data_IF_443492826753
#
_entry.id   IF_443492826753
#
_cell.length_a   1.000
_cell.length_b   1.000
_cell.length_c   1.000
_cell.angle_alpha   90.00
_cell.angle_beta   90.00
_cell.angle_gamma   90.00
#
_symmetry.space_group_name_H-M   'P 1'
#
loop_
_entity.id
_entity.type
_entity.pdbx_description
1 polymer ?
#
# COMPACT_ATOMS: atom_id res chain seq x y z
N UNK A 1 29.79 2.61 17.72
CA UNK A 1 28.89 2.27 19.12
C UNK A 1 28.44 3.58 19.34
N UNK A 2 28.88 4.75 19.25
CA UNK A 2 28.64 5.85 19.81
C UNK A 2 26.98 6.96 19.13
N UNK A 3 27.06 6.31 17.95
CA UNK A 3 26.12 6.58 16.78
C UNK A 3 24.41 5.80 17.15
N UNK A 4 25.18 4.48 17.55
CA UNK A 4 24.09 3.56 17.87
C UNK A 4 23.38 3.88 19.05
N UNK A 5 24.04 3.90 19.91
CA UNK A 5 23.01 4.58 21.28
C UNK A 5 22.71 5.58 21.29
N UNK A 6 23.19 6.94 20.58
CA UNK A 6 22.17 7.83 20.49
C UNK A 6 20.91 7.76 19.87
N UNK A 7 21.11 7.13 18.73
CA UNK A 7 19.99 6.93 17.77
C UNK A 7 19.02 5.94 18.55
N UNK A 8 19.48 4.74 19.60
CA UNK A 8 18.61 4.04 19.98
C UNK A 8 17.41 4.31 21.37
N UNK A 9 18.46 5.52 22.24
CA UNK A 9 17.65 6.39 23.13
C UNK A 9 16.61 7.62 22.54
N UNK A 10 17.22 8.10 21.44
CA UNK A 10 16.47 9.41 20.75
C UNK A 10 15.57 9.18 19.89
N UNK A 11 15.31 7.53 19.11
CA UNK A 11 14.23 6.54 18.98
C UNK A 11 13.06 6.71 20.11
N UNK A 12 13.59 5.91 21.00
CA UNK A 12 12.68 5.36 22.68
C UNK A 12 12.48 6.57 23.08
N UNK A 13 12.84 8.02 23.12
CA UNK A 13 12.46 9.05 23.32
C UNK A 13 11.48 9.86 23.24
N UNK A 14 11.32 9.65 21.52
CA UNK A 14 10.55 10.35 20.77
C UNK A 14 9.56 9.41 20.72
N UNK A 15 9.05 7.65 20.77
CA UNK A 15 8.31 7.57 21.00
C UNK A 15 7.50 7.97 22.29
N UNK A 16 8.28 7.88 23.41
CA UNK A 16 7.53 8.15 24.72
C UNK A 16 7.22 9.94 24.67
N UNK A 17 7.40 10.66 23.77
CA UNK A 17 7.52 11.90 23.85
C UNK A 17 5.79 11.95 22.84
N UNK A 18 4.96 11.15 22.53
CA UNK A 18 3.95 11.26 21.46
C UNK A 18 4.35 12.15 20.12
N UNK A 19 5.80 12.36 19.87
CA UNK A 19 6.00 12.71 18.59
C UNK A 19 5.60 12.20 17.48
N UNK A 20 4.65 12.24 16.77
CA UNK A 20 4.22 11.84 15.59
C UNK A 20 5.75 11.71 14.31
N UNK A 21 5.35 10.98 13.23
CA UNK A 21 6.53 10.97 12.07
C UNK A 21 6.37 12.38 11.31
N UNK A 22 5.91 13.35 11.43
CA UNK A 22 6.00 14.22 10.91
C UNK A 22 6.75 15.34 11.76
N UNK A 23 6.24 14.99 13.15
CA UNK A 23 7.08 15.49 14.39
C UNK A 23 8.95 15.46 14.10
N UNK A 24 9.18 13.91 13.97
CA UNK A 24 9.98 13.24 13.66
C UNK A 24 10.72 13.38 12.84
N UNK A 25 9.94 13.42 11.14
CA UNK A 25 10.70 14.04 9.88
C UNK A 25 11.13 15.61 10.12
N UNK A 26 10.25 16.64 10.97
CA UNK A 26 10.71 17.81 10.97
C UNK A 26 12.07 18.30 11.87
N UNK A 27 11.60 17.21 12.91
CA UNK A 27 13.20 17.26 13.97
C UNK A 27 13.95 16.66 13.14
N UNK A 28 14.21 15.46 12.61
CA UNK A 28 15.41 14.79 12.19
C UNK A 28 15.82 15.85 11.08
N UNK A 29 14.89 16.82 10.22
CA UNK A 29 15.28 17.36 9.65
C UNK A 29 16.14 18.74 9.30
N UNK A 30 16.15 19.05 10.95
CA UNK A 30 16.44 20.22 11.78
C UNK A 30 17.51 19.78 12.52
N UNK A 31 17.81 18.37 13.36
CA UNK A 31 19.18 18.38 14.34
C UNK A 31 19.93 17.26 13.73
N UNK A 32 19.55 16.51 12.45
CA UNK A 32 20.45 15.55 11.70
C UNK A 32 20.42 15.89 10.18
N UNK A 33 21.92 14.61 10.13
CA UNK A 33 22.13 15.32 8.57
C UNK A 33 21.10 14.24 7.37
N UNK A 34 21.04 14.81 6.44
CA UNK A 34 19.72 13.87 5.56
C UNK A 34 19.95 12.26 5.50
N UNK A 35 21.39 11.83 5.82
CA UNK A 35 21.45 10.24 6.09
C UNK A 35 20.42 9.66 7.00
N UNK A 36 19.69 10.44 7.71
CA UNK A 36 18.98 9.52 8.80
C UNK A 36 17.72 9.45 8.17
N UNK A 37 17.09 9.95 6.91
CA UNK A 37 15.90 9.44 6.23
C UNK A 37 16.26 8.15 5.67
N UNK A 38 17.07 7.98 4.95
CA UNK A 38 17.41 6.74 4.11
C UNK A 38 17.07 5.61 5.31
N UNK A 39 16.89 5.94 6.70
CA UNK A 39 17.08 4.68 7.15
C UNK A 39 15.29 4.17 7.33
N UNK A 40 14.69 4.83 6.84
CA UNK A 40 13.25 4.35 6.78
C UNK A 40 12.13 4.25 5.42
N UNK A 41 13.49 4.32 4.49
CA UNK A 41 13.68 4.14 2.87
C UNK A 41 14.07 3.11 2.36
N UNK A 42 13.35 1.66 2.66
CA UNK A 42 13.91 0.37 1.87
C UNK A 42 14.43 0.69 0.43
N UNK A 43 15.96 0.49 -0.22
CA UNK A 43 16.42 -0.32 -0.85
C UNK A 43 15.65 -1.61 -1.40
N UNK A 44 15.55 -2.15 -2.45
CA UNK A 44 15.18 -3.11 -2.87
C UNK A 44 15.40 -3.62 -4.67
N UNK A 45 15.43 -4.54 -4.54
CA UNK A 45 16.40 -5.36 -6.13
C UNK A 45 15.25 -4.81 -7.26
N UNK A 46 15.93 -4.00 -7.84
CA UNK A 46 15.53 -3.40 -9.37
C UNK A 46 15.17 -2.31 -9.29
N UNK A 47 15.00 -1.48 -7.96
CA UNK A 47 14.76 -0.10 -7.80
C UNK A 47 15.68 0.66 -8.61
N UNK A 48 17.22 0.52 -9.07
CA UNK A 48 17.79 1.44 -10.00
C UNK A 48 16.68 1.71 -11.56
N UNK A 49 16.23 0.32 -11.65
CA UNK A 49 15.27 -0.06 -12.99
C UNK A 49 14.22 0.65 -13.30
N UNK A 50 13.81 1.30 -12.34
CA UNK A 50 12.62 2.00 -11.98
C UNK A 50 12.53 3.81 -12.26
N UNK A 51 12.03 4.04 -13.81
CA UNK A 51 11.94 5.08 -13.95
C UNK A 51 10.68 6.02 -13.15
N UNK A 52 9.72 5.66 -13.24
CA UNK A 52 8.90 6.44 -12.72
C UNK A 52 7.48 5.16 -11.64
N UNK A 53 7.00 5.64 -10.43
CA UNK A 53 5.49 5.33 -9.73
C UNK A 53 4.68 5.54 -10.29
N UNK A 54 3.65 4.81 -10.29
CA UNK A 54 2.20 5.54 -11.18
C UNK A 54 1.35 5.15 -10.04
N UNK A 55 1.00 5.13 -8.55
CA UNK A 55 0.42 4.84 -7.55
C UNK A 55 0.13 6.55 -7.73
N UNK A 56 -1.00 6.52 -6.94
CA UNK A 56 -1.01 8.21 -6.48
C UNK A 56 -0.71 8.09 -4.76
N UNK A 57 -0.03 7.40 -4.18
CA UNK A 57 0.48 7.71 -2.86
C UNK A 57 1.68 6.66 -2.95
N UNK A 58 1.91 5.68 -3.47
CA UNK A 58 3.30 5.54 -3.61
C UNK A 58 3.03 3.92 -2.91
N UNK A 59 1.92 3.42 -3.52
CA UNK A 59 1.46 2.48 -3.18
C UNK A 59 1.93 0.72 -3.92
N UNK A 60 2.24 0.98 -4.70
CA UNK A 60 3.22 0.35 -5.95
C UNK A 60 4.58 0.41 -5.53
N UNK A 61 5.51 1.28 -5.32
CA UNK A 61 6.45 1.33 -4.15
C UNK A 61 6.76 0.74 -3.13
N UNK A 62 5.46 1.24 -2.54
CA UNK A 62 5.51 0.28 -0.61
C UNK A 62 5.28 -0.89 -1.06
N UNK A 63 4.59 -1.69 -2.05
CA UNK A 63 4.09 -3.15 -2.14
C UNK A 63 5.86 -3.80 -2.70
N UNK A 64 6.41 -3.14 -3.21
CA UNK A 64 7.60 -3.92 -3.82
C UNK A 64 8.77 -3.53 -2.86
N UNK A 65 9.14 -2.37 -1.89
CA UNK A 65 9.25 -1.96 -0.69
C UNK A 65 9.33 -3.54 0.05
N UNK A 66 8.06 -4.00 0.50
CA UNK A 66 7.73 -5.02 1.29
C UNK A 66 8.18 -6.15 1.07
N UNK A 67 8.02 -6.36 0.06
CA UNK A 67 8.63 -7.79 -0.75
C UNK A 67 9.60 -7.34 -1.62
N UNK A 68 10.66 -6.47 -1.23
CA UNK A 68 11.71 -6.64 -1.85
C UNK A 68 12.22 -6.61 -3.21
N UNK A 69 11.82 -6.27 -3.98
CA UNK A 69 11.40 -5.95 -4.93
C UNK A 69 11.16 -7.32 -6.45
N UNK A 70 10.28 -8.25 -5.47
CA UNK A 70 9.72 -9.28 -5.97
C UNK A 70 9.56 -9.46 -7.34
N UNK A 71 9.77 -10.04 -7.94
CA UNK A 71 9.40 -10.54 -9.82
C UNK A 71 8.38 -12.15 -10.08
N UNK A 72 7.31 -11.89 -10.68
CA UNK A 72 6.57 -12.49 -10.43
C UNK A 72 5.95 -13.21 -9.52
N UNK A 73 5.30 -11.86 -9.27
CA UNK A 73 4.47 -11.72 -7.98
C UNK A 73 2.81 -11.95 -8.32
N UNK A 74 1.90 -11.80 -7.60
CA UNK A 74 0.34 -12.01 -8.19
C UNK A 74 -0.37 -10.80 -7.39
N UNK A 75 -1.21 -10.48 -8.01
CA UNK A 75 -2.30 -9.15 -7.33
C UNK A 75 -3.64 -9.66 -7.80
N UNK A 76 -4.45 -8.95 -7.03
CA UNK A 76 -6.21 -8.49 -6.71
C UNK A 76 -6.03 -7.20 -6.84
N UNK A 77 -6.83 -6.82 -7.55
CA UNK A 77 -7.18 -4.99 -7.28
C UNK A 77 -8.44 -4.79 -7.93
N UNK A 78 -8.72 -4.04 -6.84
CA UNK A 78 -10.85 -3.91 -6.94
C UNK A 78 -10.52 -1.93 -6.79
N UNK A 79 -11.21 -1.92 -7.91
CA UNK A 79 -11.24 -0.14 -8.19
C UNK A 79 -10.21 -0.16 -8.92
N UNK A 80 -9.72 -0.58 -10.04
CA UNK A 80 -8.26 -0.47 -11.03
C UNK A 80 -8.77 1.23 -11.56
N UNK A 81 -9.49 1.91 -12.13
CA UNK A 81 -9.50 2.90 -12.73
C UNK A 81 -8.86 3.40 -13.73
N UNK A 82 -8.01 4.14 -13.94
CA UNK A 82 -7.21 4.36 -15.14
C UNK A 82 -6.37 3.71 -15.17
N UNK A 83 -5.73 2.91 -16.41
CA UNK A 83 -4.24 1.90 -16.57
C UNK A 83 -3.22 2.17 -16.35
N UNK A 84 -2.99 3.60 -15.80
CA UNK A 84 -1.60 4.16 -15.68
C UNK A 84 -1.73 5.09 -14.79
N UNK A 85 -2.68 6.37 -14.92
CA UNK A 85 -2.72 6.99 -13.96
C UNK A 85 -3.69 6.95 -12.47
N UNK A 86 -2.66 6.93 -11.52
CA UNK A 86 -2.95 6.34 -10.06
C UNK A 86 -2.91 4.83 -9.68
N UNK A 87 -2.37 4.28 -10.97
CA UNK A 87 -2.98 2.90 -11.23
C UNK A 87 -1.64 2.32 -9.73
N UNK A 88 -2.38 1.44 -8.71
CA UNK A 88 -1.85 0.42 -7.93
C UNK A 88 -0.79 -0.27 -8.44
N UNK A 89 -0.94 -1.17 -9.86
CA UNK A 89 -0.45 -2.44 -10.04
C UNK A 89 0.42 -2.27 -11.52
N UNK A 90 0.38 -0.73 -12.25
CA UNK A 90 1.10 -0.79 -13.55
C UNK A 90 2.17 -0.89 -13.41
N UNK A 91 3.25 -0.34 -12.57
CA UNK A 91 4.25 -1.07 -11.95
C UNK A 91 4.57 -2.31 -11.68
N UNK A 92 3.81 -3.27 -10.75
CA UNK A 92 4.44 -4.42 -10.66
C UNK A 92 3.73 -5.48 -12.09
N UNK A 93 3.52 -4.71 -12.93
CA UNK A 93 3.31 -5.41 -14.49
C UNK A 93 5.08 -4.87 -14.75
N UNK A 94 5.57 -4.29 -14.76
CA UNK A 94 6.50 -3.87 -14.99
C UNK A 94 7.74 -4.75 -14.30
N UNK A 95 7.60 -5.24 -12.89
CA UNK A 95 7.93 -6.28 -12.19
C UNK A 95 7.55 -8.09 -12.64
N UNK A 96 6.77 -8.20 -14.30
CA UNK A 96 6.65 -9.42 -14.18
C UNK A 96 5.21 -9.71 -13.59
N UNK A 97 4.72 -8.74 -12.62
CA UNK A 97 3.65 -9.44 -12.13
C UNK A 97 2.44 -9.59 -13.01
N UNK A 98 1.61 -10.94 -12.55
CA UNK A 98 0.34 -11.24 -13.06
C UNK A 98 -0.92 -11.02 -12.28
N UNK A 99 -2.07 -10.59 -12.34
CA UNK A 99 -2.83 -10.17 -11.54
C UNK A 99 -4.25 -10.35 -12.14
N UNK A 100 -5.19 -9.84 -11.52
CA UNK A 100 -6.75 -9.59 -11.93
C UNK A 100 -6.74 -8.10 -11.58
N UNK A 101 -7.44 -7.25 -12.17
CA UNK A 101 -8.44 -5.88 -11.64
C UNK A 101 -9.60 -6.12 -12.04
N UNK A 102 -10.34 -5.24 -11.55
CA UNK A 102 -11.57 -4.98 -11.16
C UNK A 102 -12.16 -3.72 -11.43
N UNK A 103 -13.04 -3.55 -12.69
CA UNK A 103 -13.38 -2.10 -12.81
C UNK A 103 -15.14 -1.99 -13.13
N UNK A 104 -15.79 -1.16 -13.04
CA UNK A 104 -17.41 -0.90 -13.41
C UNK A 104 -17.26 -0.17 -14.61
N UNK A 105 -16.42 0.57 -14.46
CA UNK A 105 -16.93 1.83 -15.98
C UNK A 105 -16.46 0.71 -17.42
N UNK A 106 -17.17 1.13 -18.10
CA UNK A 106 -16.61 0.17 -19.42
C UNK A 106 -15.70 1.04 -20.10
N UNK A 107 -15.51 2.34 -20.68
CA UNK A 107 -14.41 2.93 -20.70
C UNK A 107 -12.88 2.92 -20.47
N UNK A 108 -12.73 2.55 -19.03
CA UNK A 108 -11.65 2.67 -18.21
C UNK A 108 -11.33 0.94 -18.72
N UNK A 109 -11.94 0.04 -18.71
CA UNK A 109 -12.20 -1.32 -19.09
C UNK A 109 -11.13 -1.50 -20.29
N UNK A 110 -11.84 -0.71 -21.09
CA UNK A 110 -11.75 -0.70 -22.85
C UNK A 110 -9.93 -0.20 -22.82
N UNK A 111 -9.77 0.61 -22.24
CA UNK A 111 -8.05 1.53 -21.99
C UNK A 111 -7.45 0.59 -21.63
N UNK A 112 -7.88 0.36 -20.38
CA UNK A 112 -6.71 -1.10 -19.53
C UNK A 112 -6.71 -1.73 -21.15
N UNK A 113 -7.48 -2.63 -20.98
CA UNK A 113 -7.52 -3.77 -22.09
C UNK A 113 -6.54 -3.67 -23.33
N UNK A 114 -6.36 -2.08 -23.83
CA UNK A 114 -5.86 -1.62 -24.69
C UNK A 114 -4.19 -1.53 -24.38
N UNK A 115 -4.08 -0.91 -23.27
CA UNK A 115 -2.76 -0.20 -22.24
C UNK A 115 -1.84 -1.58 -21.48
N UNK A 116 -2.48 -2.08 -20.96
CA UNK A 116 -2.20 -3.27 -20.17
C UNK A 116 -1.91 -4.99 -20.90
N UNK A 117 -1.41 -5.98 -19.75
CA UNK A 117 -1.35 -7.11 -20.56
C UNK A 117 -2.59 -8.14 -19.12
N UNK A 118 -2.55 -7.71 -18.07
CA UNK A 118 -3.26 -8.63 -17.19
C UNK A 118 -4.62 -8.59 -17.59
N UNK A 119 -5.16 -9.33 -17.02
CA UNK A 119 -6.78 -9.24 -16.76
C UNK A 119 -7.24 -8.32 -16.17
N UNK A 120 -8.40 -7.47 -16.80
CA UNK A 120 -9.60 -7.08 -16.36
C UNK A 120 -10.58 -7.35 -16.76
N UNK A 121 -11.42 -7.65 -15.23
CA UNK A 121 -12.92 -7.94 -14.86
C UNK A 121 -13.92 -6.46 -15.20
N UNK A 122 -14.76 -6.74 -16.62
CA UNK A 122 -15.62 -5.37 -16.20
C UNK A 122 -17.17 -5.82 -15.39
N UNK A 123 -17.56 -5.42 -14.19
CA UNK A 123 -18.19 -5.92 -13.48
C UNK A 123 -18.77 -5.15 -12.26
N UNK A 124 -19.63 -4.98 -11.52
CA UNK A 124 -19.95 -4.40 -10.37
C UNK A 124 -18.89 -5.26 -9.31
N UNK A 125 -18.04 -5.25 -8.61
CA UNK A 125 -17.54 -5.75 -7.64
C UNK A 125 -17.60 -6.19 -6.18
N UNK A 126 -19.63 -6.01 -6.28
CA UNK A 126 -20.39 -7.01 -5.45
C UNK A 126 -20.96 -8.10 -6.05
N UNK A 127 -20.76 -8.14 -7.09
CA UNK A 127 -21.46 -9.42 -7.79
C UNK A 127 -20.16 -10.71 -7.95
N UNK A 128 -19.12 -10.20 -7.90
CA UNK A 128 -18.08 -11.82 -7.69
C UNK A 128 -17.84 -12.72 -7.42
N UNK A 129 -17.65 -13.93 -7.78
CA UNK A 129 -17.19 -15.22 -6.95
C UNK A 129 -15.78 -14.78 -6.51
N UNK A 130 -15.09 -14.59 -5.50
CA UNK A 130 -13.87 -14.24 -5.04
C UNK A 130 -13.20 -15.57 -4.84
N UNK A 131 -13.44 -16.23 -4.78
CA UNK A 131 -12.96 -17.84 -4.43
C UNK A 131 -12.35 -18.69 -5.72
N UNK A 132 -13.44 -17.92 -7.14
CA UNK A 132 -12.97 -18.10 -8.50
C UNK A 132 -11.83 -17.56 -8.73
N UNK A 133 -11.88 -16.59 -8.42
CA UNK A 133 -10.91 -15.37 -9.06
C UNK A 133 -9.22 -15.76 -8.02
N UNK A 134 -9.50 -15.72 -7.21
CA UNK A 134 -8.23 -16.36 -6.09
C UNK A 134 -7.69 -17.49 -6.85
N UNK A 135 -8.23 -18.71 -7.14
CA UNK A 135 -7.58 -19.88 -7.11
C UNK A 135 -6.95 -19.70 -8.56
N UNK A 136 -7.12 -18.72 -9.38
CA UNK A 136 -6.47 -19.07 -10.04
C UNK A 136 -4.77 -17.75 -10.61
N UNK A 137 -5.10 -16.97 -9.35
CA UNK A 137 -3.89 -16.48 -9.02
C UNK A 137 -3.14 -16.12 -8.16
N UNK A 138 -3.61 -17.22 -6.76
CA UNK A 138 -2.64 -17.55 -5.42
C UNK A 138 -1.65 -19.23 -5.90
N UNK A 139 -0.89 -18.67 -4.94
CA UNK A 139 0.03 -19.70 -5.12
C UNK A 139 0.05 -21.21 -4.54
N UNK A 140 0.19 -22.20 -4.21
CA UNK A 140 -0.39 -23.36 -4.16
C UNK A 140 -0.28 -23.36 -2.28
N UNK A 141 -0.04 -22.02 -1.54
CA UNK A 141 -0.33 -22.30 -0.20
C UNK A 141 -1.39 -21.18 -0.28
N UNK A 142 -2.47 -20.87 -1.32
CA UNK A 142 -3.47 -20.00 -1.64
C UNK A 142 -3.50 -19.01 -0.86
N UNK A 143 -1.54 -18.19 -1.39
CA UNK A 143 -1.30 -16.67 -0.76
C UNK A 143 -1.07 -16.24 -2.27
N UNK A 144 -1.60 -14.48 -2.09
CA UNK A 144 -1.76 -14.09 -3.39
C UNK A 144 -0.63 -12.51 -2.44
N UNK A 145 0.26 -12.29 -3.44
CA UNK A 145 0.96 -10.90 -3.14
C UNK A 145 0.49 -9.56 -2.73
N UNK A 146 -0.16 -9.26 -3.43
CA UNK A 146 -0.98 -8.20 -3.25
C UNK A 146 -2.44 -8.11 -3.17
N UNK A 147 -3.22 -7.23 -2.69
CA UNK A 147 -4.80 -6.90 -2.68
C UNK A 147 -5.00 -5.39 -2.22
N UNK A 148 -5.13 -4.56 -3.40
CA UNK A 148 -5.62 -3.40 -3.32
C UNK A 148 -7.58 -3.56 -3.47
N UNK A 149 -7.52 -2.62 -2.64
CA UNK A 149 -8.97 -2.07 -2.14
C UNK A 149 -9.80 -0.78 -2.43
N UNK A 150 -10.05 -0.38 -2.94
CA UNK A 150 -10.56 1.00 -3.37
C UNK A 150 -11.63 1.04 -4.65
N UNK A 151 -12.59 1.41 -3.84
CA UNK A 151 -14.38 1.24 -4.95
C UNK A 151 -15.15 2.42 -4.24
N UNK A 152 -15.16 3.27 -5.17
CA UNK A 152 -15.97 4.38 -4.71
C UNK A 152 -17.53 3.84 -4.52
N UNK A 153 -18.84 4.15 -3.62
CA UNK A 153 -17.74 4.80 -2.26
C UNK A 153 -17.25 4.16 -0.97
N UNK A 154 -16.72 4.49 -0.02
CA UNK A 154 -16.20 3.36 1.08
C UNK A 154 -16.60 2.33 1.33
N UNK A 155 -18.24 2.33 1.75
CA UNK A 155 -19.20 1.39 1.97
C UNK A 155 -19.18 -0.01 0.97
N UNK A 156 -18.66 0.49 -0.47
CA UNK A 156 -18.64 -0.77 -1.42
C UNK A 156 -17.38 -1.19 -0.58
N UNK A 157 -16.24 -0.34 -0.77
CA UNK A 157 -14.50 -1.37 -0.64
C UNK A 157 -15.11 -2.24 0.51
N UNK A 158 -15.42 -1.78 1.58
CA UNK A 158 -15.56 -2.66 2.85
C UNK A 158 -16.88 -3.78 2.56
N UNK A 159 -17.74 -3.40 2.00
CA UNK A 159 -18.55 -4.52 1.36
C UNK A 159 -18.08 -5.41 0.70
N UNK A 160 -17.10 -5.23 -0.54
CA UNK A 160 -16.31 -6.01 -1.18
C UNK A 160 -15.21 -6.88 -0.35
N UNK A 161 -14.68 -6.31 0.66
CA UNK A 161 -13.72 -6.70 1.87
C UNK A 161 -14.20 -7.89 2.93
N UNK A 162 -15.37 -8.23 2.68
CA UNK A 162 -15.83 -8.91 3.65
C UNK A 162 -16.25 -9.93 2.49
N UNK A 163 -16.59 -10.16 1.09
CA UNK A 163 -16.66 -11.01 0.59
C UNK A 163 -15.32 -11.80 0.20
N UNK A 164 -14.31 -11.16 0.53
CA UNK A 164 -12.92 -11.46 0.12
C UNK A 164 -12.63 -13.12 1.05
N UNK A 165 -12.77 -14.66 1.02
CA UNK A 165 -12.44 -15.58 2.07
C UNK A 165 -10.93 -15.24 2.28
N UNK A 166 -10.96 -14.52 3.14
CA UNK A 166 -9.78 -14.48 4.51
C UNK A 166 -9.28 -15.92 5.19
N UNK A 167 -10.42 -16.82 4.95
CA UNK A 167 -10.17 -18.08 5.78
C UNK A 167 -9.51 -19.13 4.85
N UNK A 168 -9.48 -18.98 3.51
CA UNK A 168 -8.89 -19.78 2.77
C UNK A 168 -7.71 -19.08 1.87
N UNK A 169 -7.84 -17.66 1.83
CA UNK A 169 -6.44 -17.11 1.55
C UNK A 169 -6.01 -16.09 2.14
N UNK A 170 -4.78 -15.98 1.93
CA UNK A 170 -4.31 -15.11 2.50
C UNK A 170 -3.01 -13.92 1.58
N UNK A 171 -2.74 -12.65 2.07
CA UNK A 171 -2.23 -12.01 1.29
C UNK A 171 -0.93 -11.66 1.86
N UNK A 172 -0.19 -11.18 1.49
CA UNK A 172 1.31 -10.37 1.68
C UNK A 172 1.04 -8.99 2.21
N UNK A 173 0.50 -8.48 0.88
CA UNK A 173 0.28 -6.78 1.22
C UNK A 173 -1.35 -6.68 1.16
N UNK A 174 -1.89 -5.91 1.71
CA UNK A 174 -3.15 -4.78 1.39
C UNK A 174 -3.16 -3.97 1.93
N UNK A 175 -3.79 -2.89 0.60
CA UNK A 175 -3.53 -1.55 0.51
C UNK A 175 -5.40 -1.25 0.86
N UNK A 176 -5.72 -0.51 1.52
CA UNK A 176 -7.41 -0.55 1.79
C UNK A 176 -7.39 0.74 2.12
N UNK A 177 -8.45 1.90 0.83
CA UNK A 177 -9.19 2.94 1.17
C UNK A 177 -10.19 2.92 1.78
N UNK A 178 -10.27 4.02 2.95
CA UNK A 178 -11.64 4.08 3.63
C UNK A 178 -12.33 5.70 3.82
N UNK A 179 -11.15 6.42 2.99
CA UNK A 179 -11.59 7.64 2.70
C UNK A 179 -12.37 8.48 4.16
N UNK A 180 -11.92 7.97 5.03
CA UNK A 180 -12.14 8.74 6.19
C UNK A 180 -12.55 10.08 6.48
N UNK A 181 -11.84 10.99 5.72
CA UNK A 181 -12.44 12.52 5.44
C UNK A 181 -13.31 12.72 4.91
N UNK A 182 -14.36 11.78 4.04
CA UNK A 182 -15.22 11.92 3.55
C UNK A 182 -16.60 10.67 4.37
N UNK A 183 -16.08 9.56 4.39
CA UNK A 183 -16.85 8.57 5.21
C UNK A 183 -17.43 8.58 6.64
N UNK A 184 -16.22 9.18 7.28
CA UNK A 184 -15.98 9.53 8.79
C UNK A 184 -15.53 8.22 9.18
N UNK A 185 -15.55 8.42 10.51
CA UNK A 185 -14.67 6.96 11.00
C UNK A 185 -15.30 5.53 11.65
N UNK A 186 -16.54 5.13 10.69
CA UNK A 186 -17.85 4.19 10.34
C UNK A 186 -16.62 3.07 10.01
N UNK A 187 -16.23 3.49 8.61
CA UNK A 187 -15.41 2.45 7.78
C UNK A 187 -14.10 2.33 8.23
N UNK A 188 -13.50 3.41 9.06
CA UNK A 188 -12.35 3.35 9.19
C UNK A 188 -11.87 2.78 10.53
N UNK A 189 -12.65 2.46 11.20
CA UNK A 189 -12.64 1.76 12.62
C UNK A 189 -13.18 0.38 12.59
N UNK A 190 -14.15 -0.42 11.50
CA UNK A 190 -14.92 -1.12 10.95
C UNK A 190 -13.12 -1.72 10.55
N UNK A 191 -12.93 -1.45 9.31
CA UNK A 191 -11.79 -2.06 8.56
C UNK A 191 -10.35 -2.20 9.21
N UNK A 192 -10.54 -1.57 10.09
CA UNK A 192 -8.95 -1.60 11.09
C UNK A 192 -9.38 -2.70 11.86
N UNK A 193 -10.47 -2.84 12.57
CA UNK A 193 -11.15 -3.97 13.11
C UNK A 193 -10.83 -5.20 13.01
N UNK A 194 -11.45 -5.29 11.40
CA UNK A 194 -11.53 -6.12 11.06
C UNK A 194 -9.86 -6.91 10.17
N UNK A 195 -9.38 -5.80 9.54
CA UNK A 195 -7.64 -6.61 9.42
C UNK A 195 -7.14 -7.14 10.79
N UNK A 196 -7.30 -6.39 11.57
CA UNK A 196 -7.00 -6.75 13.54
C UNK A 196 -6.96 -8.13 13.35
N UNK A 197 -8.44 -8.55 13.30
CA UNK A 197 -8.81 -9.85 13.87
C UNK A 197 -8.55 -10.81 12.71
N UNK A 198 -8.18 -10.61 11.45
CA UNK A 198 -7.14 -11.42 10.71
C UNK A 198 -6.06 -11.65 10.77
N UNK A 199 -5.61 -11.02 11.60
CA UNK A 199 -4.31 -11.20 12.17
C UNK A 199 -3.38 -10.28 11.83
N UNK A 200 -3.79 -9.22 10.54
CA UNK A 200 -2.97 -8.35 9.55
C UNK A 200 -2.41 -7.32 11.12
N UNK A 201 -1.04 -6.75 10.42
CA UNK A 201 -0.92 -5.81 11.20
C UNK A 201 -0.34 -4.42 10.28
N UNK A 202 -1.19 -3.43 10.56
CA UNK A 202 -1.24 -2.56 10.15
C UNK A 202 0.09 -1.49 10.55
N UNK A 203 0.81 -1.21 9.03
CA UNK A 203 2.25 -1.23 8.78
C UNK A 203 1.91 0.33 9.14
N UNK A 204 1.31 1.09 7.94
CA UNK A 204 1.33 2.53 7.53
C UNK A 204 -0.08 2.89 8.00
N UNK A 205 -0.45 3.64 8.89
CA UNK A 205 -1.73 4.19 8.72
C UNK A 205 -1.91 5.40 8.52
N UNK A 206 -3.03 5.99 8.11
CA UNK A 206 -3.50 7.41 7.81
C UNK A 206 -2.87 7.69 6.63
N UNK A 207 -2.56 7.25 5.22
CA UNK A 207 -1.73 8.34 4.17
C UNK A 207 -2.70 8.81 3.96
N UNK A 208 -1.96 9.81 3.98
CA UNK A 208 -2.06 11.32 2.43
C UNK A 208 -1.52 11.83 1.83
N UNK A 209 -1.48 12.02 0.37
CA UNK A 209 -1.01 12.65 -0.57
C UNK A 209 -0.26 14.15 0.04
N UNK A 210 -1.07 14.66 1.06
CA UNK A 210 -1.38 16.14 0.88
C UNK A 210 -0.98 16.55 2.24
N UNK A 211 -1.15 16.00 3.64
CA UNK A 211 -1.32 15.76 5.05
C UNK A 211 -2.61 16.48 5.29
N UNK A 212 -3.07 16.44 4.63
CA UNK A 212 -4.94 17.03 4.84
C UNK A 212 -5.79 16.33 4.78
N UNK A 213 -5.79 15.16 4.49
CA UNK A 213 -6.96 13.98 4.69
C UNK A 213 -6.41 13.04 4.73
N UNK A 214 -6.83 12.05 5.39
CA UNK A 214 -6.45 10.23 5.75
C UNK A 214 -7.64 9.56 5.09
N UNK A 215 -7.17 8.62 3.54
CA UNK A 215 -7.98 7.74 3.24
C UNK A 215 -7.10 6.84 3.24
N UNK A 216 -6.49 6.21 3.52
CA UNK A 216 -5.81 5.12 3.02
C UNK A 216 -5.02 4.39 4.45
N UNK A 217 -5.29 3.00 4.73
CA UNK A 217 -3.98 2.44 5.53
C UNK A 217 -3.45 1.06 4.91
N UNK A 218 -2.26 0.75 5.21
CA UNK A 218 -1.25 -0.03 4.48
C UNK A 218 -1.38 -1.10 5.47
N UNK A 219 -1.41 -2.32 5.05
CA UNK A 219 -0.89 -3.58 5.75
C UNK A 219 -0.14 -4.45 5.26
N UNK A 220 0.27 -5.54 5.96
CA UNK A 220 0.91 -6.67 6.02
C UNK A 220 0.55 -8.05 6.66
N UNK A 221 0.70 -9.34 6.20
CA UNK A 221 0.77 -9.90 7.03
C UNK A 221 1.92 -10.68 7.54
N UNK A 222 2.04 -10.73 9.01
CA UNK A 222 3.43 -10.91 9.92
C UNK A 222 3.87 -12.22 9.34
N UNK A 223 3.34 -13.17 9.08
CA UNK A 223 4.12 -14.56 8.76
C UNK A 223 4.73 -15.00 7.04
N UNK A 224 3.67 -13.89 6.50
CA UNK A 224 4.39 -13.42 5.13
C UNK A 224 5.54 -12.63 4.81
N UNK A 225 5.91 -12.04 5.33
CA UNK A 225 6.72 -10.83 5.26
C UNK A 225 7.63 -11.03 5.99
N UNK A 226 9.22 -10.44 5.57
CA UNK A 226 10.08 -10.43 6.25
C UNK A 226 10.22 -10.02 8.00
N UNK A 227 10.52 -10.45 9.04
CA UNK A 227 10.14 -9.14 9.98
C UNK A 227 11.07 -8.33 10.27
N UNK A 228 12.02 -7.94 9.80
CA UNK A 228 12.78 -6.60 9.71
C UNK A 228 11.93 -5.34 8.89
N UNK A 229 11.28 -5.98 7.82
CA UNK A 229 10.32 -4.98 7.45
C UNK A 229 9.36 -4.28 8.33
N UNK A 230 8.61 -5.35 8.87
CA UNK A 230 8.06 -4.80 10.23
C UNK A 230 8.23 -3.88 10.77
N UNK A 231 9.24 -4.22 11.70
CA UNK A 231 10.38 -3.33 12.46
C UNK A 231 10.70 -2.36 12.29
N UNK A 232 10.79 -1.83 10.84
CA UNK A 232 11.96 -0.80 10.13
C UNK A 232 10.53 -0.13 9.76
N UNK A 233 9.52 -0.72 9.25
CA UNK A 233 8.45 0.33 8.50
C UNK A 233 6.97 0.57 9.24
N UNK A 234 7.54 -0.12 10.72
CA UNK A 234 5.82 -0.02 10.98
C UNK A 234 5.78 1.53 12.14
N UNK A 235 5.04 2.12 11.30
CA UNK A 235 4.55 3.55 12.09
C UNK A 235 3.08 2.91 13.55
N UNK A 236 3.37 3.68 14.71
CA UNK A 236 2.69 3.19 15.57
C UNK A 236 1.72 4.65 16.28
N UNK A 237 2.47 5.58 15.74
CA UNK A 237 0.95 6.68 15.57
C UNK A 237 0.26 7.58 14.49
N UNK A 238 -1.06 7.67 15.14
CA UNK A 238 -2.11 7.81 14.20
C UNK A 238 -2.51 9.09 13.81
N UNK A 239 -1.01 9.59 13.44
CA UNK A 239 -1.30 11.16 12.59
C UNK A 239 -1.42 10.79 11.07
N UNK A 240 -1.59 11.85 10.46
CA UNK A 240 -1.82 11.80 8.68
C UNK A 240 0.14 11.61 8.43
N UNK A 241 0.10 11.06 7.61
CA UNK A 241 1.49 10.53 7.01
C UNK A 241 1.62 10.44 5.54
N UNK A 242 2.54 11.55 4.67
CA UNK A 242 2.96 11.78 3.43
C UNK A 242 3.52 10.09 3.21
N UNK A 243 3.15 9.79 2.05
CA UNK A 243 3.95 8.84 1.56
C UNK A 243 5.68 8.18 0.82
N UNK A 244 5.54 9.81 0.56
CA UNK A 244 7.07 10.49 0.13
C UNK A 244 7.86 10.36 1.21
N UNK A 245 7.58 10.54 2.11
CA UNK A 245 8.13 10.58 4.01
C UNK A 245 9.20 8.60 3.86
N UNK A 246 8.15 7.88 3.73
CA UNK A 246 8.67 6.68 3.75
C UNK A 246 9.12 6.34 2.41
N UNK A 247 9.00 6.13 1.58
CA UNK A 247 9.32 5.90 0.11
C UNK A 247 10.19 6.69 -0.55
N UNK A 248 11.57 5.20 -1.22
CA UNK A 248 12.44 5.78 -2.28
C UNK A 248 11.56 6.39 -3.21
N UNK A 249 11.88 7.61 -3.35
CA UNK A 249 11.51 8.52 -4.82
C UNK A 249 12.16 7.96 -5.80
N UNK A 250 11.60 7.89 -7.03
CA UNK A 250 11.92 7.24 -8.35
C UNK A 250 12.19 8.63 -9.54
N UNK A 251 13.20 8.43 -9.90
CA UNK A 251 13.96 9.45 -11.19
C UNK A 251 13.02 10.66 -11.61
N UNK A 252 11.56 10.47 -12.19
CA UNK A 252 10.57 11.08 -12.75
C UNK A 252 9.56 10.68 -12.02
N UNK A 253 9.51 11.51 -10.21
CA UNK A 253 9.00 11.35 -9.34
C UNK A 253 7.30 11.70 -10.18
N UNK A 254 6.37 11.48 -9.43
CA UNK A 254 5.00 11.47 -9.86
C UNK A 254 4.00 11.31 -8.48
N UNK A 255 4.07 12.61 -7.53
CA UNK A 255 3.49 12.33 -6.75
C UNK A 255 1.84 13.05 -7.06
N UNK A 256 0.99 12.57 -6.07
CA UNK A 256 -0.38 13.79 -6.22
C UNK A 256 -0.03 15.04 -6.79
N UNK A 257 -0.38 15.42 -8.13
CA UNK A 257 -0.45 16.79 -8.24
C UNK A 257 0.34 16.97 -9.46
N UNK A 258 1.40 15.88 -9.83
CA UNK A 258 2.25 15.78 -11.13
C UNK A 258 1.42 15.73 -12.44
N UNK A 259 0.21 15.82 -12.78
CA UNK A 259 -0.59 15.38 -13.92
C UNK A 259 -1.00 16.58 -14.97
N UNK A 260 0.34 17.45 -14.62
CA UNK A 260 0.40 18.44 -16.17
C UNK A 260 1.08 17.64 -17.49
#
# INVERSE_FOLDING_TARGET
LWFDMITDQTHSQLISNNMDLMGLNKFLHTHYDSNMFDRFKFKFDGLETIEKNYSQAYQDMFTLSVLQGKRNGTYLEIGSADPYYGSNTALLEEFEWNGVSVEIDKELVERFKNARSNEVICSDATTLDYNEILSRISDENNVVDYLQLDCDPPEITYQVTKMIPFDKYKFRVITFEHDRWYSGDHIYNESRKLFTDLGYVRLVPNIAPDNRQDYEDWYVHPELVYPEVIEKMKITQGKIHKSEDYMIETKNKKGYGDFS
#
